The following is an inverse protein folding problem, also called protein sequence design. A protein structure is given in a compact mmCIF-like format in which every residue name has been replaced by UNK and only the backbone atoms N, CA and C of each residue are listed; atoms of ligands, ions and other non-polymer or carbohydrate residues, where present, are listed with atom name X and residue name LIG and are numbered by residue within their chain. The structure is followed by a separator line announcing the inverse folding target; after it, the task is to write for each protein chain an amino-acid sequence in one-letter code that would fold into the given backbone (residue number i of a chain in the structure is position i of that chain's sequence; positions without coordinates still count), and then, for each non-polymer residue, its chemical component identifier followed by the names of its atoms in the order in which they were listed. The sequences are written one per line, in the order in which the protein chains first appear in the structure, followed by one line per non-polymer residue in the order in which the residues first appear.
data_IF_204554810421
#
_entry.id   IF_204554810421
#
_cell.length_a   1.000
_cell.length_b   1.000
_cell.length_c   1.000
_cell.angle_alpha   90.00
_cell.angle_beta   90.00
_cell.angle_gamma   90.00
#
_symmetry.space_group_name_H-M   'P 1'
#
loop_
_entity.id
_entity.type
_entity.pdbx_description
1 polymer ?
#
# COMPACT_ATOMS: atom_id res chain seq x y z
N UNK A 1 -0.61 16.72 -23.81
CA UNK A 1 -1.08 16.50 -22.37
C UNK A 1 -0.45 16.74 -20.89
N UNK A 2 -1.04 17.66 -20.30
CA UNK A 2 -0.34 18.33 -19.09
C UNK A 2 -0.50 17.66 -18.00
N UNK A 3 0.74 16.75 -17.46
CA UNK A 3 1.20 16.06 -16.49
C UNK A 3 1.24 17.44 -15.57
N UNK A 4 -0.39 17.24 -15.12
CA UNK A 4 -0.74 17.91 -13.63
C UNK A 4 0.73 17.33 -12.18
N UNK A 5 1.82 17.51 -12.20
CA UNK A 5 2.83 17.36 -10.77
C UNK A 5 1.85 18.25 -9.98
N UNK A 6 1.79 17.98 -8.63
CA UNK A 6 1.50 18.13 -7.47
C UNK A 6 2.51 18.07 -6.57
N UNK A 7 3.71 19.54 -6.00
CA UNK A 7 4.53 19.08 -5.18
C UNK A 7 4.26 20.65 -4.66
N UNK A 8 3.41 20.27 -3.18
CA UNK A 8 3.17 21.06 -2.16
C UNK A 8 4.19 21.05 -1.33
N UNK A 9 5.16 22.46 -0.91
CA UNK A 9 6.25 22.67 -0.39
C UNK A 9 5.69 21.97 1.16
N UNK A 10 6.55 22.26 2.04
CA UNK A 10 6.80 21.66 3.69
C UNK A 10 5.86 22.31 4.64
N UNK A 11 4.90 23.10 4.40
CA UNK A 11 3.95 23.96 5.26
C UNK A 11 2.67 23.14 5.13
N UNK A 12 2.33 22.11 4.01
CA UNK A 12 0.59 21.60 3.55
C UNK A 12 0.62 20.44 4.70
N UNK A 13 0.26 20.45 5.88
CA UNK A 13 -0.30 19.71 6.76
C UNK A 13 -1.18 18.30 6.13
N UNK A 14 -1.65 18.82 5.07
CA UNK A 14 -2.88 18.20 4.40
C UNK A 14 -2.78 18.79 2.50
N UNK A 15 -2.84 17.60 1.47
CA UNK A 15 -2.52 17.41 0.50
C UNK A 15 -3.42 16.69 -0.23
N UNK A 16 -4.42 17.52 -0.83
CA UNK A 16 -5.61 16.85 -1.78
C UNK A 16 -5.20 17.14 -3.29
N UNK A 17 -4.96 16.67 -4.06
CA UNK A 17 -4.74 16.77 -5.31
C UNK A 17 -6.36 16.47 -6.19
N UNK A 18 -6.49 17.44 -6.67
CA UNK A 18 -8.17 17.37 -7.42
C UNK A 18 -7.85 15.79 -8.52
N UNK A 19 -9.03 15.49 -8.69
CA UNK A 19 -9.24 14.73 -10.38
C UNK A 19 -8.03 14.45 -11.60
N UNK A 20 -7.31 13.48 -11.58
CA UNK A 20 -6.14 13.92 -13.08
C UNK A 20 -4.73 14.30 -12.68
N UNK A 21 -4.86 14.38 -11.29
CA UNK A 21 -3.10 14.41 -10.97
C UNK A 21 -2.39 13.32 -11.30
N UNK A 22 -1.73 12.97 -12.10
CA UNK A 22 -0.88 11.90 -11.94
C UNK A 22 -0.09 11.67 -11.49
N UNK A 23 0.87 12.75 -11.11
CA UNK A 23 2.07 12.66 -10.09
C UNK A 23 2.06 13.50 -8.68
N UNK A 24 1.94 12.81 -7.58
CA UNK A 24 1.46 13.75 -6.23
C UNK A 24 2.70 13.40 -5.09
N UNK A 25 3.40 14.55 -5.22
CA UNK A 25 4.95 14.08 -4.70
C UNK A 25 5.06 15.15 -3.21
N UNK A 26 4.31 14.87 -2.81
CA UNK A 26 4.56 15.91 -0.93
C UNK A 26 5.83 15.69 -0.86
N UNK A 27 6.13 17.25 -0.25
CA UNK A 27 7.62 17.07 0.62
C UNK A 27 7.21 16.50 1.98
N UNK A 28 8.36 16.82 2.43
CA UNK A 28 8.29 16.54 4.05
C UNK A 28 6.88 17.07 4.75
N UNK A 29 6.33 16.65 5.54
CA UNK A 29 5.62 17.30 6.43
C UNK A 29 4.43 17.62 6.31
N UNK A 30 4.20 16.85 5.30
CA UNK A 30 2.82 16.72 4.16
C UNK A 30 1.93 15.50 5.15
N UNK A 31 1.20 15.33 6.48
CA UNK A 31 0.57 14.40 7.59
C UNK A 31 -0.27 13.70 6.74
N UNK A 32 -1.42 14.45 6.05
CA UNK A 32 -2.40 13.52 4.93
C UNK A 32 -2.74 13.92 3.42
N UNK A 33 -2.63 12.85 3.10
CA UNK A 33 -1.79 13.07 1.70
C UNK A 33 -3.06 11.98 0.70
N UNK A 34 -4.16 12.99 0.34
CA UNK A 34 -5.49 12.43 -0.68
C UNK A 34 -6.08 12.47 -1.50
N UNK A 35 -4.81 12.28 -2.99
CA UNK A 35 -5.12 12.23 -4.05
C UNK A 35 -6.53 11.67 -4.43
N UNK A 36 -7.32 12.56 -5.18
CA UNK A 36 -8.46 12.26 -6.32
C UNK A 36 -8.13 11.10 -6.98
N UNK A 37 -9.03 10.41 -7.57
CA UNK A 37 -8.93 9.69 -8.78
C UNK A 37 -8.08 10.04 -10.08
N UNK A 38 -7.63 8.85 -10.48
CA UNK A 38 -6.46 9.20 -11.58
C UNK A 38 -5.28 9.85 -11.20
N UNK A 39 -4.64 9.81 -10.20
CA UNK A 39 -3.34 9.73 -9.54
C UNK A 39 -2.62 8.48 -10.17
N UNK A 40 -1.43 8.37 -10.39
CA UNK A 40 -1.16 7.05 -10.74
C UNK A 40 -0.05 6.90 -10.23
N UNK A 41 1.30 7.80 -9.80
CA UNK A 41 2.09 7.98 -8.74
C UNK A 41 1.84 8.44 -7.27
N UNK A 42 2.10 8.16 -6.00
CA UNK A 42 1.81 8.46 -5.09
C UNK A 42 3.26 8.51 -4.09
N UNK A 43 3.82 9.87 -4.16
CA UNK A 43 5.12 9.56 -3.46
C UNK A 43 5.26 10.58 -2.44
N UNK A 44 4.51 10.24 -1.12
CA UNK A 44 5.01 11.50 -0.13
C UNK A 44 6.06 11.55 0.41
N UNK A 45 7.07 12.63 0.67
CA UNK A 45 8.09 12.60 1.98
C UNK A 45 7.70 12.05 3.28
N UNK A 46 9.30 11.50 3.96
CA UNK A 46 9.10 11.57 5.21
C UNK A 46 7.84 12.43 6.16
N UNK A 47 7.50 11.95 7.20
CA UNK A 47 6.80 12.43 7.91
C UNK A 47 5.09 12.02 7.93
N UNK A 48 4.89 11.96 6.52
CA UNK A 48 3.40 11.63 6.01
C UNK A 48 2.62 10.41 7.13
N UNK A 49 1.68 10.73 7.74
CA UNK A 49 1.16 9.83 8.52
C UNK A 49 -0.05 8.66 7.74
N UNK A 50 -1.00 9.90 7.10
CA UNK A 50 -1.49 9.27 6.83
C UNK A 50 -1.72 9.00 4.80
N UNK A 51 -2.04 8.12 3.89
CA UNK A 51 -1.70 7.97 3.06
C UNK A 51 -3.23 7.57 2.11
N UNK A 52 -4.06 7.82 1.09
CA UNK A 52 -5.14 7.32 1.17
C UNK A 52 -5.44 8.08 -0.29
N UNK A 53 -4.72 7.80 -1.50
CA UNK A 53 -5.39 7.56 -2.88
C UNK A 53 -6.24 7.23 -2.99
N UNK A 54 -7.23 7.82 -3.99
CA UNK A 54 -8.50 7.33 -4.61
C UNK A 54 -7.97 6.31 -5.75
N UNK A 55 -8.96 5.83 -6.66
CA UNK A 55 -9.23 4.98 -7.45
C UNK A 55 -8.22 4.94 -8.37
N UNK A 56 -7.53 4.36 -8.89
CA UNK A 56 -6.55 4.08 -10.21
C UNK A 56 -5.19 4.52 -9.91
N UNK A 57 -4.57 4.81 -8.67
CA UNK A 57 -3.52 4.92 -8.21
C UNK A 57 -2.49 3.79 -8.43
N UNK A 58 -1.48 4.11 -9.26
CA UNK A 58 -0.63 2.20 -9.62
C UNK A 58 0.23 2.04 -8.63
N UNK A 59 1.00 3.28 -8.35
CA UNK A 59 2.09 2.79 -7.28
C UNK A 59 2.14 3.99 -6.11
N UNK A 60 2.14 3.43 -5.37
CA UNK A 60 2.12 4.06 -3.86
C UNK A 60 3.30 3.67 -2.96
N UNK A 61 4.26 4.89 -2.66
CA UNK A 61 5.44 4.73 -2.28
C UNK A 61 5.46 5.71 -1.11
N UNK A 62 4.87 5.67 0.36
CA UNK A 62 5.52 6.79 1.10
C UNK A 62 6.31 6.76 1.57
N UNK A 63 7.11 8.03 2.10
CA UNK A 63 8.53 7.97 2.90
C UNK A 63 7.98 7.29 4.37
N UNK A 64 9.69 7.29 4.81
CA UNK A 64 9.05 6.97 6.51
C UNK A 64 7.89 7.59 7.12
N UNK A 65 7.75 7.12 8.03
CA UNK A 65 6.81 7.61 9.08
C UNK A 65 5.32 7.60 9.04
N UNK A 66 4.89 7.44 7.36
CA UNK A 66 3.49 6.83 7.41
C UNK A 66 3.37 5.97 8.17
N UNK A 67 2.21 6.49 8.82
CA UNK A 67 1.28 5.43 10.15
C UNK A 67 0.19 4.82 9.35
N UNK A 68 -0.81 4.75 8.45
CA UNK A 68 -1.83 4.17 7.52
C UNK A 68 -1.95 4.87 6.35
N UNK A 69 -1.56 3.48 5.42
CA UNK A 69 -1.34 3.34 4.00
C UNK A 69 -2.59 2.60 3.34
N UNK A 70 -3.96 3.48 2.94
CA UNK A 70 -4.92 2.53 2.54
C UNK A 70 -5.08 3.66 1.18
N UNK A 71 -4.56 2.68 -0.15
CA UNK A 71 -4.40 3.07 -1.43
C UNK A 71 -5.69 2.82 -1.92
N UNK A 72 -7.06 3.15 -2.61
CA UNK A 72 -8.05 3.13 -3.48
C UNK A 72 -7.74 1.85 -3.88
N UNK A 73 -9.04 1.35 -5.28
CA UNK A 73 -9.10 0.00 -5.93
C UNK A 73 -8.23 0.86 -7.46
N UNK A 74 -7.71 -0.35 -7.45
CA UNK A 74 -6.38 -0.32 -8.70
C UNK A 74 -4.70 -0.17 -8.61
N UNK A 75 -4.71 0.15 -7.23
CA UNK A 75 -3.54 0.08 -6.68
C UNK A 75 -2.68 -1.24 -7.50
N UNK A 76 -1.87 -0.78 -8.14
CA UNK A 76 -1.19 -2.03 -8.67
C UNK A 76 0.41 -2.96 -7.49
N UNK A 77 1.48 -1.78 -7.09
CA UNK A 77 2.25 -2.06 -6.12
C UNK A 77 2.12 -1.06 -4.97
N UNK A 78 1.96 -1.50 -3.87
CA UNK A 78 2.00 -0.48 -2.49
C UNK A 78 3.08 -0.62 -1.72
N UNK A 79 4.03 0.19 -1.62
CA UNK A 79 5.12 -0.05 -0.85
C UNK A 79 5.15 1.19 0.01
N UNK A 80 5.57 0.58 1.61
CA UNK A 80 5.69 1.71 2.70
C UNK A 80 7.47 1.85 2.65
N UNK A 81 8.16 3.41 3.41
CA UNK A 81 8.94 2.80 4.21
C UNK A 81 8.89 2.77 5.64
N UNK A 82 10.05 3.01 6.37
CA UNK A 82 9.47 2.42 7.80
C UNK A 82 9.11 3.06 8.88
N UNK A 83 8.36 2.64 9.64
CA UNK A 83 7.33 2.93 10.68
C UNK A 83 5.76 3.01 10.60
N UNK A 84 5.63 2.49 8.90
CA UNK A 84 4.08 1.77 8.42
C UNK A 84 3.90 1.07 9.99
N UNK A 85 2.50 0.87 10.48
CA UNK A 85 1.33 0.90 11.32
C UNK A 85 0.58 -0.45 10.81
N UNK A 86 -0.21 0.10 9.58
CA UNK A 86 -1.43 -0.18 8.94
C UNK A 86 -0.92 0.07 7.17
N UNK A 87 -1.04 -1.10 6.49
CA UNK A 87 -1.41 -1.01 5.25
C UNK A 87 -2.10 -2.03 4.62
N UNK A 88 -3.74 -1.28 4.47
CA UNK A 88 -4.89 -1.95 4.02
C UNK A 88 -5.13 -1.66 2.16
N UNK A 89 -4.08 -1.74 1.83
CA UNK A 89 -4.77 -1.71 -0.05
C UNK A 89 -5.85 -2.25 -0.30
N UNK A 90 -7.13 -1.64 -0.95
CA UNK A 90 -8.44 -1.94 -1.52
C UNK A 90 -7.58 -2.95 -2.84
N UNK A 91 -9.13 -3.47 -3.43
CA UNK A 91 -9.15 -4.44 -4.36
C UNK A 91 -8.47 -4.36 -5.22
N UNK A 92 -7.24 -5.08 -5.74
CA UNK A 92 -6.29 -4.73 -7.30
C UNK A 92 -4.87 -4.54 -6.79
N UNK A 93 -4.66 -4.13 -5.53
CA UNK A 93 -3.24 -4.51 -5.45
C UNK A 93 -2.55 -5.72 -5.96
N UNK A 94 -1.04 -5.98 -6.34
CA UNK A 94 -0.62 -7.25 -6.96
C UNK A 94 0.51 -7.50 -6.11
N UNK A 95 0.86 -6.08 -5.40
CA UNK A 95 2.15 -6.13 -4.76
C UNK A 95 1.93 -5.44 -3.76
N UNK A 96 2.37 -5.73 -2.37
CA UNK A 96 2.30 -5.17 -0.79
C UNK A 96 3.90 -5.30 -0.49
N UNK A 97 4.43 -4.65 -0.41
CA UNK A 97 5.47 -4.50 0.29
C UNK A 97 5.38 -3.47 1.53
N UNK A 98 4.66 -3.80 2.72
CA UNK A 98 5.07 -3.10 4.01
C UNK A 98 6.66 -2.96 4.39
N UNK A 99 7.17 -1.69 4.81
CA UNK A 99 8.65 -1.14 5.73
C UNK A 99 8.26 -1.93 6.75
N UNK A 100 9.52 -1.90 7.47
CA UNK A 100 10.08 -2.39 8.64
C UNK A 100 9.02 -2.07 9.65
N UNK A 101 8.55 -2.47 10.71
CA UNK A 101 8.15 -2.21 12.06
C UNK A 101 6.14 -2.11 11.77
N UNK A 102 5.83 -2.47 10.26
CA UNK A 102 4.57 -2.86 10.14
C UNK A 102 3.73 -3.46 11.11
N UNK A 103 2.54 -3.11 11.41
CA UNK A 103 1.96 -3.53 12.87
C UNK A 103 0.56 -4.64 12.32
N UNK A 104 -0.09 -4.06 11.24
CA UNK A 104 -1.35 -4.74 10.60
C UNK A 104 -1.25 -5.01 8.82
N UNK A 105 -1.08 -6.11 8.14
CA UNK A 105 -1.04 -6.00 6.84
C UNK A 105 -2.35 -6.68 6.38
N UNK A 106 -3.13 -5.80 5.30
CA UNK A 106 -4.59 -6.69 5.43
C UNK A 106 -4.63 -6.05 3.73
N UNK A 107 -4.13 -6.88 2.89
CA UNK A 107 -4.41 -6.52 1.69
C UNK A 107 -5.87 -6.84 0.93
N UNK A 108 -6.65 -6.20 0.67
CA UNK A 108 -8.05 -6.75 -0.25
C UNK A 108 -7.79 -7.62 -1.33
N UNK A 109 -8.62 -8.39 -1.83
CA UNK A 109 -8.65 -9.26 -2.58
C UNK A 109 -7.51 -8.72 -4.51
N UNK A 110 -7.38 -10.10 -4.75
CA UNK A 110 -6.42 -9.72 -5.64
C UNK A 110 -4.78 -9.77 -5.51
N UNK A 111 -4.31 -9.04 -4.21
CA UNK A 111 -2.88 -9.38 -3.70
C UNK A 111 -2.40 -10.78 -4.65
N UNK A 112 -1.35 -10.81 -5.09
CA UNK A 112 -0.45 -11.88 -5.48
C UNK A 112 0.61 -12.22 -4.73
N UNK A 113 1.42 -10.91 -4.26
CA UNK A 113 3.02 -11.11 -3.43
C UNK A 113 2.39 -10.02 -2.29
N UNK A 114 2.79 -10.45 -1.40
CA UNK A 114 2.72 -9.98 0.22
C UNK A 114 4.26 -10.38 0.95
N UNK A 115 5.23 -9.14 0.96
CA UNK A 115 5.96 -9.15 1.61
C UNK A 115 6.50 -7.85 2.36
N UNK A 116 6.04 -8.40 3.82
CA UNK A 116 6.29 -7.83 4.78
C UNK A 116 7.40 -7.51 5.35
N UNK A 117 7.49 -6.24 5.99
CA UNK A 117 9.59 -5.95 6.46
C UNK A 117 9.32 -6.52 7.58
N UNK A 118 10.79 -6.49 8.38
CA UNK A 118 10.93 -7.31 9.69
C UNK A 118 10.00 -6.69 11.04
N UNK A 119 9.73 -7.60 11.95
CA UNK A 119 8.60 -6.81 12.88
C UNK A 119 7.20 -6.32 12.42
N UNK A 120 7.27 -7.10 11.50
CA UNK A 120 5.50 -7.26 10.95
C UNK A 120 4.60 -8.01 12.07
N UNK A 121 3.57 -7.91 12.62
CA UNK A 121 2.85 -8.55 13.74
C UNK A 121 1.72 -8.94 13.59
N UNK A 122 0.98 -8.56 12.41
CA UNK A 122 -0.12 -9.33 11.83
C UNK A 122 -0.20 -9.21 10.13
N UNK A 123 -0.19 -10.06 9.21
CA UNK A 123 -0.70 -10.14 7.78
C UNK A 123 -1.52 -10.75 7.48
N UNK A 124 -2.78 -10.46 7.06
CA UNK A 124 -4.33 -11.13 6.83
C UNK A 124 -4.34 -10.53 5.28
N UNK A 125 -3.45 -11.48 4.64
CA UNK A 125 -3.91 -11.91 3.15
C UNK A 125 -5.43 -11.48 2.91
N UNK A 126 -6.00 -11.16 1.72
CA UNK A 126 -7.08 -11.44 0.84
C UNK A 126 -7.10 -12.30 0.01
N UNK A 127 -8.08 -12.31 0.05
CA UNK A 127 -8.58 -13.89 -1.21
C UNK A 127 -7.91 -13.45 -2.23
N UNK A 128 -7.12 -14.39 -2.83
CA UNK A 128 -6.21 -14.64 -4.15
C UNK A 128 -5.21 -14.40 -3.66
N UNK A 129 -4.41 -13.97 -2.79
CA UNK A 129 -3.20 -14.18 -2.42
C UNK A 129 -2.53 -15.66 -2.82
N UNK A 130 -1.29 -15.06 -3.75
CA UNK A 130 -0.70 -16.46 -3.91
C UNK A 130 0.46 -16.62 -3.47
N UNK A 131 1.46 -15.82 -3.18
CA UNK A 131 2.43 -15.66 -1.96
C UNK A 131 2.55 -14.68 -0.98
N UNK A 132 2.91 -15.28 0.44
CA UNK A 132 2.83 -14.16 1.55
C UNK A 132 3.95 -14.90 2.16
N UNK A 133 5.30 -14.02 2.42
CA UNK A 133 6.48 -14.21 3.15
C UNK A 133 6.45 -14.15 4.22
N UNK A 134 6.86 -14.56 5.29
CA UNK A 134 6.70 -14.34 6.80
C UNK A 134 7.99 -13.37 6.56
N UNK A 135 7.93 -12.04 7.29
CA UNK A 135 9.11 -10.92 7.41
C UNK A 135 10.21 -11.39 8.53
N UNK A 136 11.23 -11.38 8.46
CA UNK A 136 12.43 -11.76 9.57
C UNK A 136 11.57 -11.22 10.94
N UNK A 137 11.41 -11.95 11.79
CA UNK A 137 11.36 -11.68 13.67
C UNK A 137 9.47 -11.36 13.62
N UNK A 138 8.86 -11.92 12.12
CA UNK A 138 6.98 -12.14 12.40
C UNK A 138 7.01 -13.35 13.73
N UNK A 139 6.25 -13.00 14.57
CA UNK A 139 5.34 -14.30 15.44
C UNK A 139 4.71 -15.16 14.23
N UNK A 140 5.04 -16.24 14.56
CA UNK A 140 4.46 -17.49 13.64
C UNK A 140 2.66 -17.45 14.13
N UNK A 141 2.44 -17.28 12.41
CA UNK A 141 0.77 -16.39 12.31
C UNK A 141 0.00 -18.02 13.04
N UNK A 142 -0.81 -17.77 14.16
CA UNK A 142 -1.80 -18.86 14.53
C UNK A 142 -2.76 -18.30 13.05
N UNK A 143 -3.40 -19.42 12.56
CA UNK A 143 -4.46 -19.55 11.14
C UNK A 143 -3.16 -19.11 9.85
N UNK A 144 -2.09 -20.12 9.52
CA UNK A 144 -2.17 -20.17 8.44
C UNK A 144 -3.14 -21.15 7.84
N UNK A 145 -4.34 -20.66 6.71
CA UNK A 145 -5.16 -21.55 5.57
C UNK A 145 -4.29 -21.56 4.46
N UNK A 146 -3.30 -21.84 4.20
CA UNK A 146 -2.98 -22.10 3.16
C UNK A 146 -4.15 -23.03 2.63
N UNK A 147 -5.12 -23.36 2.65
CA UNK A 147 -5.94 -23.91 1.27
C UNK A 147 -5.07 -24.05 0.30
N UNK A 148 -4.26 -24.64 -0.35
CA UNK A 148 -4.03 -25.45 -1.58
C UNK A 148 -5.27 -25.26 -2.55
N UNK A 149 -5.65 -24.69 -3.19
CA UNK A 149 -6.58 -24.69 -4.04
C UNK A 149 -6.01 -25.51 -5.14
N UNK A 150 -6.31 -27.03 -5.22
CA UNK A 150 -6.51 -28.31 -5.79
C UNK A 150 -5.85 -27.45 -7.11
N UNK A 151 -5.05 -27.96 -8.35
CA UNK A 151 -4.79 -27.29 -9.30
C UNK A 151 -5.54 -28.41 -10.30
N UNK A 152 -6.20 -27.36 -10.75
CA UNK A 152 -7.72 -27.94 -11.74
C UNK A 152 -6.74 -29.02 -12.79
N UNK A 153 -6.79 -30.15 -12.24
CA UNK A 153 -6.96 -31.38 -14.07
C UNK A 153 -7.67 -31.47 -14.13
N UNK A 154 -8.31 -30.75 -15.71
CA UNK A 154 -9.02 -31.89 -16.53
C UNK A 154 -8.32 -32.49 -16.55
N UNK A 155 -9.62 -33.76 -15.44
CA UNK A 155 -9.59 -35.34 -16.87
C UNK A 155 -10.81 -35.21 -17.13
N UNK A 156 -10.99 -36.22 -18.36
CA UNK A 156 -12.56 -36.27 -18.94
C UNK A 156 -13.73 -35.12 -18.37
#
# INVERSE_FOLDING_TARGET
MKSRLVTPAQKYRQVKPGPGARLVTPGPGARQVTPGPGARLVTPGPGARQVTPGPGARLVTPGPGARQVTPGPGARQVTSGPGARLVTPDPGARLVTPGPGARQVTPGPGARLVTPGPGARQVTPGPGARLVTPGPGARPMEHLVLTPYPCGTTKN
#
